data_IF_014622860442
#
_entry.id   IF_014622860442
#
_cell.length_a   1.000
_cell.length_b   1.000
_cell.length_c   1.000
_cell.angle_alpha   90.00
_cell.angle_beta   90.00
_cell.angle_gamma   90.00
#
_symmetry.space_group_name_H-M   'P 1'
#
loop_
_entity.id
_entity.type
_entity.pdbx_description
1 polymer ?
#
# COMPACT_ATOMS: atom_id res chain seq x y z
N UNK A 1 34.50 27.52 15.31
CA UNK A 1 34.06 26.73 16.11
C UNK A 1 34.35 25.33 16.86
N UNK A 2 35.41 25.60 17.62
CA UNK A 2 36.16 24.18 18.47
C UNK A 2 35.38 23.16 17.87
N UNK A 3 34.57 22.66 18.16
CA UNK A 3 33.81 21.59 18.38
C UNK A 3 33.43 20.84 16.96
N UNK A 4 33.94 21.14 16.05
CA UNK A 4 33.57 20.85 14.31
C UNK A 4 34.96 20.89 14.28
N UNK A 5 35.96 20.79 14.73
CA UNK A 5 37.47 20.91 14.68
C UNK A 5 37.88 19.51 14.99
N UNK A 6 37.75 19.49 16.50
CA UNK A 6 37.56 17.59 16.78
C UNK A 6 37.20 16.51 16.29
N UNK A 7 35.78 16.78 15.99
CA UNK A 7 35.57 15.86 14.94
C UNK A 7 35.98 15.19 13.69
N UNK A 8 36.51 16.03 13.13
CA UNK A 8 36.82 16.08 11.73
C UNK A 8 38.19 15.47 11.90
N UNK A 9 39.10 15.50 12.57
CA UNK A 9 40.44 15.58 13.11
C UNK A 9 40.59 13.65 13.45
N UNK A 10 39.65 13.26 14.25
CA UNK A 10 38.87 11.81 14.52
C UNK A 10 38.80 11.44 12.99
N UNK A 11 38.00 11.79 12.33
CA UNK A 11 37.39 10.91 11.30
C UNK A 11 38.91 11.27 10.43
N UNK A 12 39.35 12.09 9.87
CA UNK A 12 40.49 11.87 9.36
C UNK A 12 41.57 10.72 9.72
N UNK A 13 41.65 10.81 10.97
CA UNK A 13 42.61 10.26 12.00
C UNK A 13 41.99 8.30 11.49
N UNK A 14 40.86 8.22 11.91
CA UNK A 14 40.16 7.33 11.27
C UNK A 14 40.27 6.73 10.22
N UNK A 15 40.19 7.36 9.33
CA UNK A 15 40.13 7.25 8.03
C UNK A 15 41.64 6.75 7.03
N UNK A 16 42.31 7.76 7.96
CA UNK A 16 44.19 6.87 7.69
C UNK A 16 44.34 6.00 8.37
N UNK A 17 43.82 5.76 9.38
CA UNK A 17 44.18 4.07 9.78
C UNK A 17 43.43 3.15 9.29
N UNK A 18 42.57 3.41 8.72
CA UNK A 18 41.58 2.52 7.66
C UNK A 18 42.18 2.32 6.00
N UNK A 19 43.25 3.45 6.16
CA UNK A 19 42.92 3.18 3.87
C UNK A 19 41.85 3.81 3.31
N UNK A 20 42.23 3.64 2.46
CA UNK A 20 41.74 4.72 1.49
C UNK A 20 41.37 3.20 0.19
N UNK A 21 41.86 2.47 0.62
CA UNK A 21 41.68 0.67 -0.11
C UNK A 21 41.44 -0.36 0.85
N UNK A 22 39.68 -0.63 1.28
CA UNK A 22 39.45 -1.61 2.05
C UNK A 22 38.69 -2.66 0.84
N UNK A 23 39.61 -3.21 -0.07
CA UNK A 23 39.18 -4.21 -0.91
C UNK A 23 38.69 -5.34 0.00
N UNK A 24 37.81 -5.87 -0.09
CA UNK A 24 37.06 -7.20 0.61
C UNK A 24 38.43 -8.16 0.83
N UNK A 25 39.17 -8.48 1.79
CA UNK A 25 40.52 -9.59 2.13
C UNK A 25 39.68 -10.82 1.57
N UNK A 26 38.31 -10.82 1.72
CA UNK A 26 38.19 -12.52 1.63
C UNK A 26 37.93 -12.70 -0.08
N UNK A 27 39.12 -12.99 -0.79
CA UNK A 27 38.55 -13.28 -2.68
C UNK A 27 38.14 -14.41 -2.13
N UNK A 28 36.61 -14.79 -3.23
CA UNK A 28 35.97 -15.99 -3.44
C UNK A 28 36.59 -17.47 -3.62
N UNK A 29 37.89 -17.07 -4.14
CA UNK A 29 38.84 -18.05 -4.41
C UNK A 29 39.03 -19.34 -3.22
N UNK A 30 38.93 -18.51 -2.22
CA UNK A 30 40.08 -19.32 -0.75
C UNK A 30 38.63 -20.14 0.05
N UNK A 31 37.46 -19.44 -0.69
CA UNK A 31 36.22 -20.05 -0.17
C UNK A 31 35.48 -21.45 -0.19
N UNK A 32 36.11 -22.56 0.54
CA UNK A 32 35.98 -23.56 0.32
C UNK A 32 34.86 -24.08 0.03
N UNK A 33 33.29 -22.79 0.38
CA UNK A 33 32.03 -22.97 0.71
C UNK A 33 31.41 -22.15 -0.23
N UNK A 34 30.58 -22.04 -1.15
CA UNK A 34 29.96 -20.80 -1.53
C UNK A 34 29.16 -19.86 -0.78
N UNK A 35 29.11 -18.60 -0.57
CA UNK A 35 28.49 -17.64 0.45
C UNK A 35 26.32 -18.16 0.59
N UNK A 36 26.45 -19.00 -0.57
CA UNK A 36 24.66 -19.19 -0.51
C UNK A 36 24.39 -20.47 0.37
N UNK A 37 25.73 -21.31 0.51
CA UNK A 37 25.77 -23.00 0.97
C UNK A 37 26.01 -22.32 2.60
N UNK A 38 26.98 -21.54 2.76
CA UNK A 38 27.39 -21.38 4.14
C UNK A 38 26.00 -20.05 5.02
N UNK A 39 25.81 -19.35 4.47
CA UNK A 39 24.25 -18.84 4.77
C UNK A 39 22.98 -19.73 4.81
N UNK A 40 22.89 -21.15 4.56
CA UNK A 40 22.11 -21.88 4.79
C UNK A 40 22.83 -22.83 5.88
N UNK A 41 23.80 -23.22 5.89
CA UNK A 41 24.84 -23.82 7.48
C UNK A 41 24.51 -23.48 8.31
N UNK A 42 25.08 -22.08 8.30
CA UNK A 42 24.94 -20.62 9.42
C UNK A 42 23.11 -20.22 9.51
N UNK A 43 22.25 -20.81 8.85
CA UNK A 43 20.84 -20.35 9.07
C UNK A 43 20.04 -20.57 10.55
N UNK A 44 20.60 -21.79 11.04
CA UNK A 44 20.18 -21.78 12.51
C UNK A 44 20.93 -20.69 13.40
N UNK A 45 21.85 -20.26 13.35
CA UNK A 45 22.44 -19.10 14.13
C UNK A 45 22.32 -18.03 14.37
N UNK A 46 22.26 -17.41 12.63
CA UNK A 46 21.50 -16.32 12.43
C UNK A 46 20.13 -16.15 12.81
N UNK A 47 19.27 -17.12 13.05
CA UNK A 47 18.09 -16.93 13.25
C UNK A 47 17.99 -17.27 14.89
N UNK A 48 18.73 -17.51 15.63
CA UNK A 48 19.05 -17.20 16.60
C UNK A 48 19.50 -16.27 17.40
N UNK A 49 20.38 -15.44 16.91
CA UNK A 49 20.69 -13.90 16.89
C UNK A 49 19.85 -13.11 16.83
N UNK A 50 19.10 -13.38 15.32
CA UNK A 50 18.15 -12.73 15.20
C UNK A 50 17.13 -12.99 16.18
N UNK A 51 16.66 -13.57 16.95
CA UNK A 51 15.34 -13.85 17.80
C UNK A 51 16.13 -12.87 19.09
N UNK A 52 17.54 -13.68 19.45
CA UNK A 52 18.20 -13.26 20.71
C UNK A 52 18.18 -11.66 20.52
N UNK A 53 18.16 -10.89 19.72
CA UNK A 53 18.67 -9.65 19.17
C UNK A 53 17.36 -8.40 19.24
N UNK A 54 16.24 -9.65 18.33
CA UNK A 54 15.00 -9.15 18.56
C UNK A 54 14.19 -9.14 20.07
N UNK A 55 14.59 -10.10 21.11
CA UNK A 55 14.29 -10.07 22.52
C UNK A 55 15.04 -9.06 23.31
N UNK A 56 16.43 -8.81 23.15
CA UNK A 56 17.31 -7.71 23.48
C UNK A 56 16.52 -6.18 23.14
N UNK A 57 16.32 -6.06 21.99
CA UNK A 57 16.12 -4.53 21.47
C UNK A 57 14.36 -4.56 22.21
N UNK A 58 13.34 -5.21 22.49
CA UNK A 58 12.20 -5.11 22.88
C UNK A 58 12.08 -5.35 24.50
N UNK A 59 13.27 -5.56 25.18
CA UNK A 59 13.79 -5.71 26.61
C UNK A 59 14.44 -4.56 27.19
N UNK A 60 15.06 -4.04 26.27
CA UNK A 60 16.14 -2.94 26.77
C UNK A 60 15.79 -1.69 26.27
N UNK A 61 14.59 -1.44 25.89
CA UNK A 61 13.77 -0.15 25.37
C UNK A 61 13.51 0.60 26.56
N UNK A 62 14.11 0.18 27.88
CA UNK A 62 13.57 0.70 29.12
C UNK A 62 14.48 2.11 29.54
N UNK A 63 15.72 1.73 29.26
CA UNK A 63 17.01 2.58 29.04
C UNK A 63 17.83 3.34 28.34
N UNK A 64 17.85 4.33 27.25
CA UNK A 64 18.38 4.62 26.74
C UNK A 64 19.57 4.47 25.43
N UNK A 65 19.21 3.45 24.66
CA UNK A 65 20.12 3.57 23.69
C UNK A 65 19.09 3.50 22.18
N UNK A 66 19.21 4.35 21.76
CA UNK A 66 18.80 5.22 20.31
C UNK A 66 19.50 4.82 19.18
N UNK A 67 19.90 3.75 19.01
CA UNK A 67 20.76 3.26 17.81
C UNK A 67 20.09 2.56 16.54
N UNK A 68 19.05 2.03 16.56
CA UNK A 68 18.24 1.58 15.90
C UNK A 68 16.90 1.93 15.36
N UNK A 69 16.93 2.56 14.38
CA UNK A 69 16.09 3.06 13.31
C UNK A 69 16.56 4.46 12.62
N UNK A 70 17.40 4.86 12.33
CA UNK A 70 16.86 6.16 11.22
C UNK A 70 16.62 6.02 9.78
N UNK A 71 14.82 5.94 10.03
CA UNK A 71 14.21 6.29 9.24
C UNK A 71 13.85 7.89 9.27
N UNK A 72 14.89 8.66 7.94
CA UNK A 72 14.77 9.87 8.17
C UNK A 72 13.31 10.68 7.87
N UNK A 73 12.89 10.80 8.82
CA UNK A 73 11.52 11.70 8.91
C UNK A 73 11.97 12.86 9.72
N UNK A 74 11.90 14.11 9.31
CA UNK A 74 12.59 15.84 9.65
C UNK A 74 11.96 15.20 11.18
N UNK A 75 13.11 15.80 11.98
CA UNK A 75 12.83 15.24 13.78
C UNK A 75 13.73 17.00 14.17
N UNK A 76 12.67 18.20 13.25
CA UNK A 76 13.27 19.50 13.55
C UNK A 76 11.63 19.24 14.30
N UNK A 77 11.41 19.45 15.74
CA UNK A 77 9.98 19.70 16.53
C UNK A 77 9.59 19.05 17.24
N UNK A 78 10.04 17.89 17.44
CA UNK A 78 9.71 16.55 18.61
C UNK A 78 10.51 16.88 20.12
N UNK A 79 10.67 18.11 20.44
CA UNK A 79 10.43 18.71 21.78
C UNK A 79 8.89 19.73 22.40
N UNK A 80 8.21 18.74 22.09
CA UNK A 80 7.33 19.92 22.57
C UNK A 80 5.81 18.81 23.63
N UNK A 81 5.83 19.35 24.71
CA UNK A 81 5.41 18.15 26.21
C UNK A 81 4.44 18.01 25.84
N UNK A 82 4.32 16.26 26.81
CA UNK A 82 3.26 15.28 27.05
C UNK A 82 2.00 15.64 27.85
N UNK A 83 1.55 16.95 26.86
CA UNK A 83 -0.06 17.50 27.77
C UNK A 83 -0.49 17.72 26.18
N UNK A 84 -1.36 17.49 26.34
CA UNK A 84 -2.59 17.67 25.46
C UNK A 84 -3.21 18.58 25.62
N UNK A 85 -2.31 19.90 25.19
CA UNK A 85 -2.54 21.25 25.57
C UNK A 85 -3.30 21.07 24.13
N UNK A 86 -5.03 21.71 24.92
CA UNK A 86 -5.83 22.10 23.69
C UNK A 86 -5.93 22.54 22.81
N UNK A 87 -5.77 22.13 21.43
CA UNK A 87 -5.39 22.47 20.08
C UNK A 87 -5.68 23.52 20.01
N UNK A 88 -5.40 25.14 20.26
CA UNK A 88 -6.02 26.30 19.40
C UNK A 88 -5.51 26.48 18.45
N UNK A 89 -6.49 27.08 17.49
CA UNK A 89 -5.71 28.15 16.83
C UNK A 89 -4.48 29.25 16.94
N UNK A 90 -3.22 29.26 15.96
CA UNK A 90 -2.63 30.39 16.56
C UNK A 90 -3.14 31.58 15.90
N UNK A 91 -3.02 32.42 16.36
CA UNK A 91 -3.13 34.08 15.91
C UNK A 91 -1.78 33.85 14.51
N UNK A 92 -3.17 33.88 13.50
CA UNK A 92 -2.55 33.92 12.05
C UNK A 92 -1.80 33.02 11.21
N UNK A 93 -2.68 31.55 11.88
CA UNK A 93 -2.79 30.20 11.39
C UNK A 93 -4.23 29.98 10.83
N UNK A 94 -3.91 29.63 9.06
CA UNK A 94 -5.19 29.21 8.45
C UNK A 94 -5.87 28.04 9.07
N UNK A 95 -7.07 27.99 9.09
CA UNK A 95 -7.65 27.07 9.58
C UNK A 95 -7.03 25.83 9.02
N UNK A 96 -7.02 25.53 7.89
CA UNK A 96 -6.56 24.50 6.84
C UNK A 96 -4.94 23.57 7.56
N UNK A 97 -4.51 25.03 7.93
CA UNK A 97 -2.89 24.73 8.79
C UNK A 97 -3.13 24.14 10.15
N UNK A 98 -4.39 24.60 10.64
CA UNK A 98 -4.74 24.04 12.06
C UNK A 98 -4.99 22.62 12.11
N UNK A 99 -6.30 22.26 10.78
CA UNK A 99 -6.52 21.12 10.64
C UNK A 99 -5.53 19.94 10.86
N UNK A 100 -4.45 20.50 9.95
CA UNK A 100 -3.23 19.47 9.54
C UNK A 100 -2.66 19.29 10.27
N UNK A 101 -2.03 20.20 11.91
CA UNK A 101 -1.38 20.22 13.27
C UNK A 101 -2.40 19.07 13.66
N UNK A 102 -3.88 19.09 13.89
CA UNK A 102 -4.47 18.41 14.56
C UNK A 102 -4.53 16.84 13.69
N UNK A 103 -4.65 16.52 12.81
CA UNK A 103 -4.24 15.55 11.93
C UNK A 103 -3.09 14.81 12.46
N UNK A 104 -2.16 15.08 12.61
CA UNK A 104 -0.68 15.50 12.59
C UNK A 104 -0.36 14.51 14.21
N UNK A 105 -1.00 15.40 14.98
CA UNK A 105 -1.05 15.23 16.47
C UNK A 105 -1.82 13.89 16.55
N UNK A 106 -3.12 14.07 16.50
CA UNK A 106 -3.70 12.61 16.72
C UNK A 106 -3.59 11.36 15.74
N UNK A 107 -2.54 11.39 14.66
CA UNK A 107 -2.39 10.56 13.63
C UNK A 107 -1.54 9.06 14.47
N UNK A 108 -0.45 9.30 15.21
CA UNK A 108 0.38 8.54 15.67
C UNK A 108 -0.91 7.82 16.94
N UNK A 109 -2.01 8.14 17.43
CA UNK A 109 -2.97 7.24 18.40
C UNK A 109 -3.85 6.45 17.46
N UNK A 110 -4.07 6.91 16.31
CA UNK A 110 -5.13 6.18 15.28
C UNK A 110 -4.37 5.13 14.43
N UNK A 111 -3.22 5.37 14.62
CA UNK A 111 -2.19 4.21 14.20
C UNK A 111 -2.26 3.36 15.12
N UNK A 112 -1.96 3.50 16.32
CA UNK A 112 -1.54 2.11 17.10
C UNK A 112 -3.23 1.41 17.29
N UNK A 113 -4.24 2.68 17.12
CA UNK A 113 -5.78 1.58 17.41
C UNK A 113 -6.01 1.28 16.40
N UNK A 114 -5.85 1.43 15.14
CA UNK A 114 -5.80 0.58 13.41
C UNK A 114 -4.84 -0.91 14.12
N UNK A 115 -3.37 -0.58 14.19
CA UNK A 115 -2.83 -1.63 14.74
C UNK A 115 -3.12 -2.49 15.23
N UNK A 116 -3.55 -2.59 16.53
CA UNK A 116 -4.21 -2.94 17.44
C UNK A 116 -5.51 -3.73 17.31
N UNK A 117 -6.58 -2.78 16.95
CA UNK A 117 -7.53 -3.73 16.18
C UNK A 117 -7.37 -4.94 15.38
N UNK A 118 -6.43 -4.61 14.44
CA UNK A 118 -6.29 -5.47 13.66
C UNK A 118 -5.60 -6.93 14.09
N UNK A 119 -4.84 -7.10 15.26
CA UNK A 119 -4.35 -7.66 15.87
C UNK A 119 -5.05 -8.54 16.53
N UNK A 120 -6.55 -7.66 17.08
CA UNK A 120 -7.19 -8.53 17.73
C UNK A 120 -7.95 -8.83 16.63
N UNK A 121 -8.63 -8.89 15.60
CA UNK A 121 -9.31 -9.14 14.82
C UNK A 121 -8.61 -10.63 14.28
N UNK A 122 -7.63 -10.45 13.94
CA UNK A 122 -6.44 -11.70 13.88
C UNK A 122 -6.68 -12.87 15.00
N UNK A 123 -6.09 -12.18 16.01
CA UNK A 123 -6.79 -13.02 17.38
C UNK A 123 -8.05 -14.04 17.29
N UNK A 124 -9.35 -13.14 17.36
CA UNK A 124 -10.53 -13.62 17.12
C UNK A 124 -10.42 -14.33 15.76
N UNK A 125 -10.64 -14.00 14.91
CA UNK A 125 -10.48 -15.24 13.19
C UNK A 125 -9.18 -16.79 13.76
N UNK A 126 -8.29 -16.65 14.50
CA UNK A 126 -7.84 -17.96 15.09
C UNK A 126 -8.50 -18.83 15.94
N UNK A 127 -9.12 -17.48 17.29
CA UNK A 127 -9.74 -18.10 18.09
C UNK A 127 -10.91 -19.28 17.47
N UNK A 128 -12.27 -18.27 16.56
CA UNK A 128 -13.17 -19.30 15.72
C UNK A 128 -12.57 -20.39 15.17
N UNK A 129 -11.28 -20.25 14.24
CA UNK A 129 -11.18 -21.45 13.57
C UNK A 129 -10.67 -22.46 14.46
N UNK A 130 -10.03 -22.49 16.21
CA UNK A 130 -10.19 -23.02 16.81
C UNK A 130 -11.18 -24.20 17.37
N UNK A 131 -12.21 -23.34 17.58
CA UNK A 131 -13.62 -23.07 18.18
C UNK A 131 -13.97 -24.44 17.21
N UNK A 132 -14.31 -23.82 15.67
CA UNK A 132 -14.84 -24.94 14.68
C UNK A 132 -13.89 -26.42 14.44
N UNK A 133 -12.69 -26.05 14.91
CA UNK A 133 -12.40 -27.27 15.02
C UNK A 133 -12.50 -28.10 16.17
N UNK A 134 -12.60 -27.80 17.25
CA UNK A 134 -12.95 -28.31 18.90
C UNK A 134 -14.28 -28.81 18.85
N UNK A 135 -15.39 -28.49 17.97
CA UNK A 135 -16.76 -29.56 18.20
C UNK A 135 -16.55 -30.31 17.22
N UNK A 136 -16.16 -31.73 18.12
CA UNK A 136 -16.74 -33.23 17.04
C UNK A 136 -18.13 -33.30 17.30
N UNK A 137 -18.73 -33.36 16.76
CA UNK A 137 -20.50 -34.30 16.11
C UNK A 137 -21.58 -33.18 15.64
N UNK A 138 -21.74 -32.93 14.11
CA UNK A 138 -22.58 -34.09 14.01
C UNK A 138 -23.01 -34.72 12.54
N UNK A 139 -22.46 -35.78 12.50
CA UNK A 139 -23.01 -36.28 10.77
C UNK A 139 -24.78 -36.81 11.33
N UNK A 140 -25.57 -36.02 10.21
CA UNK A 140 -25.66 -36.84 8.68
C UNK A 140 -26.24 -35.92 7.97
N UNK A 141 -26.61 -35.65 6.91
CA UNK A 141 -27.24 -36.57 5.70
C UNK A 141 -26.95 -35.63 4.62
N UNK A 142 -26.63 -37.05 2.95
CA UNK A 142 -26.29 -36.64 2.33
C UNK A 142 -26.30 -35.52 1.13
N UNK A 143 -25.03 -35.67 0.58
CA UNK A 143 -25.35 -35.78 -1.48
C UNK A 143 -23.96 -34.91 -1.95
N UNK A 144 -23.24 -35.89 -2.83
CA UNK A 144 -23.28 -36.89 -3.32
C UNK A 144 -22.13 -36.46 -4.20
N UNK A 145 -21.10 -37.87 -4.41
CA UNK A 145 -20.11 -38.11 -5.26
C UNK A 145 -19.22 -37.37 -5.95
N UNK A 146 -17.90 -37.46 -5.75
CA UNK A 146 -16.86 -37.64 -6.59
C UNK A 146 -15.60 -37.03 -6.32
N UNK A 147 -14.59 -37.50 -5.70
CA UNK A 147 -13.02 -37.17 -6.20
C UNK A 147 -12.98 -38.81 -7.10
N UNK A 148 -11.89 -39.11 -8.16
CA UNK A 148 -10.94 -39.84 -8.07
C UNK A 148 -9.57 -39.61 -8.20
N UNK A 149 -8.93 -39.42 -7.78
CA UNK A 149 -7.13 -39.55 -8.02
C UNK A 149 -6.44 -40.51 -9.60
N UNK A 150 -5.44 -40.58 -9.48
CA UNK A 150 -4.59 -41.12 -10.02
C UNK A 150 -3.88 -40.80 -11.34
N UNK A 151 -2.68 -41.01 -11.48
CA UNK A 151 -1.52 -40.94 -12.33
C UNK A 151 -1.78 -41.65 -14.26
N UNK A 152 -1.19 -40.85 -14.65
CA UNK A 152 -0.87 -41.69 -16.19
C UNK A 152 -0.04 -40.80 -17.03
N UNK A 153 1.44 -41.37 -17.20
CA UNK A 153 1.83 -41.01 -18.33
C UNK A 153 1.56 -41.46 -19.70
N UNK A 154 1.98 -40.45 -20.68
CA UNK A 154 2.12 -40.85 -22.08
C UNK A 154 1.74 -39.78 -22.73
N UNK A 155 3.02 -39.01 -23.46
CA UNK A 155 3.46 -39.18 -24.59
C UNK A 155 2.87 -38.98 -25.97
N UNK A 156 3.26 -38.01 -26.34
CA UNK A 156 3.35 -37.34 -27.94
C UNK A 156 2.08 -37.86 -28.41
N UNK A 157 1.60 -36.54 -30.20
CA UNK A 157 2.61 -35.91 -31.13
C UNK A 157 2.28 -34.81 -31.35
N UNK A 158 2.90 -33.59 -31.75
CA UNK A 158 2.23 -32.56 -31.97
C UNK A 158 1.81 -32.18 -33.37
N UNK A 159 1.32 -31.08 -33.89
CA UNK A 159 0.69 -30.68 -35.35
C UNK A 159 1.68 -29.49 -35.92
N UNK A 160 2.96 -29.99 -36.47
CA UNK A 160 3.32 -29.38 -37.47
C UNK A 160 2.70 -28.41 -38.85
N UNK A 161 2.55 -27.48 -39.27
CA UNK A 161 3.58 -26.54 -39.80
C UNK A 161 3.12 -24.88 -39.98
N UNK A 162 3.92 -24.11 -39.40
CA UNK A 162 4.60 -23.08 -40.74
C UNK A 162 5.87 -22.74 -39.97
N UNK A 163 6.74 -22.57 -40.76
CA UNK A 163 8.04 -22.17 -40.73
C UNK A 163 8.26 -20.34 -40.71
N UNK A 164 8.82 -19.77 -39.30
CA UNK A 164 9.60 -19.08 -40.37
C UNK A 164 10.73 -19.14 -38.87
N UNK A 165 12.12 -19.34 -39.07
CA UNK A 165 13.61 -19.22 -38.42
C UNK A 165 13.80 -18.09 -38.72
N UNK A 166 14.17 -17.59 -37.33
CA UNK A 166 15.54 -16.74 -36.86
C UNK A 166 15.65 -16.78 -35.39
N UNK A 167 16.60 -17.20 -35.54
CA UNK A 167 17.65 -16.76 -34.71
C UNK A 167 18.24 -16.30 -33.07
N UNK A 168 18.12 -16.31 -32.01
CA UNK A 168 18.62 -16.04 -31.03
C UNK A 168 19.26 -14.61 -30.63
N UNK A 169 18.78 -14.14 -29.43
CA UNK A 169 19.57 -13.44 -28.67
C UNK A 169 18.63 -12.82 -27.83
N UNK A 170 19.12 -13.56 -26.35
CA UNK A 170 18.22 -12.80 -24.67
C UNK A 170 19.27 -11.65 -24.43
N UNK A 171 19.15 -10.51 -24.67
CA UNK A 171 19.49 -9.35 -24.21
C UNK A 171 19.72 -8.15 -24.47
N UNK A 172 18.18 -7.50 -24.54
CA UNK A 172 17.70 -6.64 -24.62
C UNK A 172 16.45 -5.70 -23.51
N UNK A 173 17.40 -5.48 -22.16
CA UNK A 173 15.85 -5.14 -21.75
C UNK A 173 15.29 -4.23 -22.22
N UNK A 174 14.18 -4.10 -22.47
CA UNK A 174 13.58 -2.74 -23.10
C UNK A 174 13.27 -1.47 -21.99
N UNK A 175 14.39 -0.62 -22.50
CA UNK A 175 14.44 1.09 -21.55
C UNK A 175 12.63 1.30 -21.96
N UNK A 176 11.92 1.51 -20.62
CA UNK A 176 10.61 2.14 -20.83
C UNK A 176 10.04 3.32 -21.35
N UNK A 177 11.10 3.89 -22.33
CA UNK A 177 10.61 4.51 -23.44
C UNK A 177 11.08 4.13 -24.55
N UNK A 178 10.02 3.85 -25.38
CA UNK A 178 9.83 3.55 -26.68
C UNK A 178 9.83 5.10 -27.40
N UNK A 179 11.18 5.62 -27.45
CA UNK A 179 10.69 6.79 -27.93
C UNK A 179 11.01 7.20 -29.69
N UNK A 180 9.72 7.15 -30.33
CA UNK A 180 9.29 6.87 -31.61
C UNK A 180 9.87 8.21 -32.01
N UNK A 181 10.73 7.95 -32.77
CA UNK A 181 11.86 8.78 -34.00
C UNK A 181 11.00 9.12 -35.03
N UNK A 182 10.08 9.90 -34.58
CA UNK A 182 9.07 10.56 -36.30
C UNK A 182 9.79 11.62 -36.66
N UNK A 183 11.08 11.81 -37.23
CA UNK A 183 11.36 12.36 -37.91
C UNK A 183 10.95 13.96 -38.63
N UNK A 184 9.58 13.71 -38.80
CA UNK A 184 9.16 14.60 -39.43
C UNK A 184 7.35 15.05 -38.81
N UNK A 185 7.53 17.17 -38.72
CA UNK A 185 6.92 17.53 -37.70
C UNK A 185 5.62 17.66 -37.69
N UNK A 186 4.77 16.78 -37.20
CA UNK A 186 3.47 16.68 -37.27
C UNK A 186 2.52 17.66 -37.21
N UNK A 187 1.72 17.95 -38.13
CA UNK A 187 0.18 19.26 -38.16
C UNK A 187 -0.20 19.34 -36.82
N UNK A 188 -0.58 20.22 -36.13
CA UNK A 188 -1.14 20.36 -34.72
C UNK A 188 -3.02 19.89 -34.63
N UNK A 189 -3.15 20.13 -35.77
CA UNK A 189 -4.77 19.16 -36.18
C UNK A 189 -4.47 17.57 -36.37
N UNK A 190 -3.44 17.23 -36.57
CA UNK A 190 -3.67 15.39 -36.55
C UNK A 190 -3.13 14.86 -35.14
N UNK A 191 -3.38 15.86 -34.51
CA UNK A 191 -3.35 15.47 -33.20
C UNK A 191 -4.85 15.33 -32.30
N UNK A 192 -5.66 15.40 -33.24
CA UNK A 192 -7.09 14.74 -32.80
C UNK A 192 -6.47 13.30 -32.24
N UNK A 193 -6.50 13.03 -30.79
CA UNK A 193 -6.26 12.00 -29.95
C UNK A 193 -7.67 11.70 -29.69
N UNK A 194 -8.36 10.68 -30.62
CA UNK A 194 -9.18 9.80 -29.99
C UNK A 194 -8.77 9.23 -28.44
N UNK A 195 -9.17 9.17 -27.53
CA UNK A 195 -8.77 8.94 -26.28
C UNK A 195 -8.62 7.13 -26.91
N UNK A 196 -7.41 6.53 -26.41
CA UNK A 196 -6.63 5.42 -27.21
C UNK A 196 -7.54 4.13 -26.42
N UNK A 197 -8.46 3.77 -27.68
CA UNK A 197 -8.83 2.26 -26.63
C UNK A 197 -8.55 1.20 -26.72
N UNK A 198 -8.11 1.11 -24.94
CA UNK A 198 -7.54 -0.15 -24.26
C UNK A 198 -8.29 -1.15 -24.46
N UNK A 199 -8.30 -1.98 -25.81
CA UNK A 199 -8.80 -3.00 -25.95
C UNK A 199 -8.29 -4.46 -25.20
N UNK A 200 -6.79 -4.13 -24.89
CA UNK A 200 -6.19 -5.26 -24.42
C UNK A 200 -6.11 -4.48 -22.26
N UNK A 201 -6.85 -5.48 -21.64
CA UNK A 201 -6.50 -5.65 -20.24
C UNK A 201 -4.43 -5.65 -20.09
N UNK A 202 -3.78 -4.65 -18.89
CA UNK A 202 -3.06 -4.07 -18.69
C UNK A 202 -2.29 -5.82 -18.22
N UNK A 203 -1.38 -6.08 -17.91
CA UNK A 203 -0.89 -7.61 -18.11
C UNK A 203 -0.74 -7.40 -16.45
N UNK A 204 -1.54 -8.88 -16.10
CA UNK A 204 -1.79 -8.90 -14.15
C UNK A 204 -3.86 -8.50 -14.06
N UNK A 205 -3.98 -7.67 -14.94
CA UNK A 205 -5.62 -8.02 -14.15
C UNK A 205 -6.10 -9.40 -15.16
N UNK A 206 -6.77 -9.81 -13.93
CA UNK A 206 -7.68 -11.07 -14.09
C UNK A 206 -8.48 -10.70 -14.67
N UNK A 207 -8.84 -10.98 -15.59
CA UNK A 207 -10.39 -11.59 -16.77
C UNK A 207 -11.40 -11.90 -15.80
N UNK A 208 -11.82 -11.55 -14.55
CA UNK A 208 -13.38 -12.48 -13.79
C UNK A 208 -14.31 -12.56 -14.89
N UNK A 209 -13.98 -13.46 -15.88
CA UNK A 209 -15.13 -13.86 -17.25
C UNK A 209 -15.62 -15.16 -16.36
N UNK A 210 -16.08 -14.97 -15.06
CA UNK A 210 -17.30 -16.04 -14.46
C UNK A 210 -17.65 -15.50 -13.01
N UNK A 211 -18.17 -14.05 -13.94
CA UNK A 211 -19.65 -14.22 -12.64
C UNK A 211 -20.99 -13.88 -13.56
N UNK A 212 -21.68 -15.30 -13.63
CA UNK A 212 -22.93 -15.43 -14.28
C UNK A 212 -23.78 -14.28 -13.85
N UNK A 213 -24.44 -12.67 -14.43
CA UNK A 213 -25.16 -12.02 -14.24
C UNK A 213 -25.86 -12.14 -12.94
N UNK A 214 -25.72 -11.36 -11.70
CA UNK A 214 -26.61 -11.00 -10.81
C UNK A 214 -26.76 -11.83 -9.83
N UNK A 215 -25.65 -12.45 -8.97
CA UNK A 215 -25.63 -12.81 -7.73
C UNK A 215 -24.77 -12.19 -6.59
N UNK A 216 -24.44 -10.90 -6.76
CA UNK A 216 -23.87 -10.19 -5.60
C UNK A 216 -23.29 -10.94 -4.18
N UNK A 217 -22.17 -10.97 -3.77
CA UNK A 217 -22.38 -12.22 -2.69
C UNK A 217 -23.03 -11.07 -1.10
N UNK A 218 -23.09 -12.12 -0.76
CA UNK A 218 -23.89 -12.01 0.61
C UNK A 218 -23.71 -10.67 1.48
N UNK A 219 -22.40 -10.93 1.69
CA UNK A 219 -21.47 -9.21 2.76
C UNK A 219 -21.48 -8.39 1.99
N UNK A 220 -21.46 -7.93 0.17
CA UNK A 220 -21.75 -6.83 -0.70
C UNK A 220 -23.09 -6.92 -1.07
N UNK A 221 -23.98 -7.31 -0.58
CA UNK A 221 -25.52 -6.96 -0.41
C UNK A 221 -26.11 -6.28 0.53
N UNK A 222 -25.25 -7.12 1.61
CA UNK A 222 -25.53 -6.54 3.20
C UNK A 222 -24.90 -4.72 3.12
N UNK A 223 -23.58 -4.68 2.60
CA UNK A 223 -22.98 -3.17 2.35
C UNK A 223 -24.33 -2.40 1.55
N UNK A 224 -24.41 -2.75 0.45
CA UNK A 224 -25.55 -2.13 -0.32
C UNK A 224 -26.94 -2.11 0.62
N UNK A 225 -26.89 -3.09 1.13
CA UNK A 225 -28.64 -2.31 1.93
C UNK A 225 -28.37 -1.67 3.16
N UNK A 226 -27.25 -1.46 3.98
CA UNK A 226 -26.85 -0.26 4.35
C UNK A 226 -27.04 1.23 3.65
N UNK A 227 -26.11 0.98 2.66
CA UNK A 227 -25.84 2.29 2.05
C UNK A 227 -27.41 2.82 1.17
N UNK A 228 -28.66 1.38 0.77
CA UNK A 228 -29.88 1.97 0.37
C UNK A 228 -30.40 2.73 1.77
N UNK A 229 -30.03 2.03 2.98
CA UNK A 229 -31.23 2.60 4.11
C UNK A 229 -30.50 4.10 4.38
N UNK A 230 -29.17 4.08 4.57
CA UNK A 230 -28.80 5.99 4.43
C UNK A 230 -29.52 6.70 3.35
N UNK A 231 -29.19 6.20 2.20
CA UNK A 231 -30.05 7.27 0.91
C UNK A 231 -31.10 7.16 1.11
N UNK A 232 -32.34 6.55 1.87
CA UNK A 232 -34.08 6.81 1.82
C UNK A 232 -33.85 7.25 3.08
N UNK A 233 -33.43 7.34 4.03
CA UNK A 233 -33.25 8.24 5.29
C UNK A 233 -32.79 9.40 4.81
N UNK A 234 -32.20 10.01 4.02
CA UNK A 234 -31.72 11.48 3.62
C UNK A 234 -32.42 11.58 2.82
N UNK A 235 -33.31 10.84 1.65
CA UNK A 235 -34.42 11.93 1.31
C UNK A 235 -35.53 11.87 1.97
N UNK A 236 -35.81 10.87 2.77
CA UNK A 236 -36.92 11.09 3.61
C UNK A 236 -37.09 12.65 4.81
N UNK A 237 -35.33 12.72 5.18
CA UNK A 237 -35.12 14.33 5.43
C UNK A 237 -35.57 15.26 4.55
N UNK A 238 -35.19 15.19 3.53
CA UNK A 238 -34.89 16.15 2.43
C UNK A 238 -36.28 16.27 1.84
N UNK A 239 -37.00 15.48 1.60
CA UNK A 239 -39.11 14.97 1.65
C UNK A 239 -39.24 15.74 2.97
N UNK A 240 -39.23 15.75 4.27
CA UNK A 240 -39.49 16.27 5.53
C UNK A 240 -39.32 17.77 5.19
N UNK A 241 -38.13 18.43 5.01
CA UNK A 241 -37.54 19.74 4.60
C UNK A 241 -38.51 20.66 3.89
N UNK A 242 -38.28 19.70 2.75
CA UNK A 242 -39.35 20.05 1.38
C UNK A 242 -40.69 20.25 1.64
N UNK A 243 -41.36 19.70 2.72
CA UNK A 243 -42.59 20.12 3.16
C UNK A 243 -42.86 20.94 4.21
N UNK A 244 -41.90 20.94 5.03
CA UNK A 244 -41.91 21.96 5.97
C UNK A 244 -41.55 23.40 5.37
N UNK A 245 -41.37 23.46 4.31
CA UNK A 245 -41.34 24.97 3.22
C UNK A 245 -39.85 25.56 3.40
N UNK A 246 -38.77 25.10 4.08
CA UNK A 246 -37.30 25.59 4.17
C UNK A 246 -36.61 25.26 3.29
N UNK A 247 -36.89 24.71 2.33
CA UNK A 247 -36.52 24.77 0.95
C UNK A 247 -36.45 24.87 -0.47
N UNK A 248 -37.35 26.20 -0.51
CA UNK A 248 -37.44 26.78 -1.93
C UNK A 248 -37.31 28.37 -2.40
N UNK A 249 -36.56 28.99 -1.00
CA UNK A 249 -36.13 30.23 -1.08
C UNK A 249 -35.02 31.13 -1.01
N UNK A 250 -33.84 29.94 -1.82
CA UNK A 250 -32.65 30.73 -2.09
C UNK A 250 -31.85 30.40 -3.21
N UNK A 251 -32.68 30.14 -4.38
CA UNK A 251 -31.31 29.90 -5.91
C UNK A 251 -32.65 30.76 -6.81
N UNK A 252 -32.78 32.34 -7.10
CA UNK A 252 -32.87 32.33 -8.50
C UNK A 252 -34.16 33.68 -8.35
N UNK A 253 -33.73 34.87 -7.84
CA UNK A 253 -34.61 36.17 -8.02
C UNK A 253 -34.01 37.25 -8.01
N UNK A 254 -32.29 36.94 -8.88
CA UNK A 254 -31.59 38.35 -9.57
C UNK A 254 -31.68 38.49 -10.89
N UNK A 255 -33.23 39.04 -11.76
CA UNK A 255 -32.93 39.31 -12.61
C UNK A 255 -33.99 40.72 -13.03
N UNK A 256 -33.93 41.65 -12.84
CA UNK A 256 -32.71 42.36 -13.89
C UNK A 256 -33.94 43.78 -14.66
N UNK A 257 -34.58 44.43 -14.33
CA UNK A 257 -35.65 44.96 -14.92
C UNK A 257 -35.26 46.58 -14.37
N UNK A 258 -33.94 47.32 -14.96
CA UNK A 258 -33.81 48.40 -15.06
C UNK A 258 -33.58 48.87 -16.65
N UNK A 259 -34.72 49.42 -16.90
CA UNK A 259 -34.77 49.55 -18.53
C UNK A 259 -36.34 49.77 -18.60
N UNK A 260 -36.65 51.39 -18.64
CA UNK A 260 -37.84 52.18 -19.42
C UNK A 260 -37.44 53.54 -19.20
N UNK A 261 -36.13 54.49 -19.35
CA UNK A 261 -36.88 55.77 -19.89
C UNK A 261 -37.83 55.57 -21.46
N UNK A 262 -38.67 56.80 -21.01
CA UNK A 262 -39.06 57.17 -22.22
C UNK A 262 -40.31 58.60 -21.92
N UNK A 263 -39.60 59.31 -22.71
CA UNK A 263 -40.40 60.90 -23.02
C UNK A 263 -40.89 61.83 -22.01
#
# INVERSE_FOLDING_TARGET
MPHKRAKRSVREREKAERGSDLAPKASIEYETVPKSVLRVLDAGRIRREYREKKRKIDGDNDEGNPQRKRRRHDATDMKDDGTTKTLKIKPGETMAAFSKRVETSMMPLLKTALQESSAQARKVRKEEAIQVAQTPNKKNDKSRLKQPATSKKASTPPPTASADEDSLNPQKKAKEFQVVSTAAPRRLNDVAQEPPELKKLPRGAVKNDRSPSGVLSMAQKAMMEEEREKAIKHYRELKARKLRGDGVAQFGSVEGDNAAGLS
#
